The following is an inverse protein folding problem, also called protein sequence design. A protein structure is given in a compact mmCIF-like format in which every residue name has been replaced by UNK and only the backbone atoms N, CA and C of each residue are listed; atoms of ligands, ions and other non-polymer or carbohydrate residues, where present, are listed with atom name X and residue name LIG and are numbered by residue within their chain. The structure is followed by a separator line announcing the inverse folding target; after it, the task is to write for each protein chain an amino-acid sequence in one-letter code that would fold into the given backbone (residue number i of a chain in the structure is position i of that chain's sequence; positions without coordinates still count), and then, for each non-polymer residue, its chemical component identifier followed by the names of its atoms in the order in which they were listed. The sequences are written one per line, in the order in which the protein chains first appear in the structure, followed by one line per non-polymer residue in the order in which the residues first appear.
data_IF_935065256308
#
_entry.id   IF_935065256308
#
_cell.length_a   1.000
_cell.length_b   1.000
_cell.length_c   1.000
_cell.angle_alpha   90.00
_cell.angle_beta   90.00
_cell.angle_gamma   90.00
#
_symmetry.space_group_name_H-M   'P 1'
#
loop_
_entity.id
_entity.type
_entity.pdbx_description
1 polymer ?
#
# COMPACT_ATOMS: atom_id res chain seq x y z
N UNK A 1 3.09 29.79 8.24
CA UNK A 1 3.45 29.97 6.67
C UNK A 1 2.10 29.03 5.89
N UNK A 2 1.34 29.80 5.22
CA UNK A 2 0.04 28.92 4.49
C UNK A 2 0.85 27.94 3.49
N UNK A 3 0.32 26.47 4.09
CA UNK A 3 0.30 25.81 2.41
C UNK A 3 -0.16 26.22 1.48
N UNK A 4 0.75 26.03 0.81
CA UNK A 4 -0.17 26.38 -0.63
C UNK A 4 -0.68 25.64 -1.46
N UNK A 5 -1.89 25.98 -1.70
CA UNK A 5 -2.98 24.99 -2.57
C UNK A 5 -2.51 23.83 -3.60
N UNK A 6 -3.16 22.93 -3.32
CA UNK A 6 -2.53 21.91 -4.43
C UNK A 6 -3.14 22.38 -5.98
N UNK A 7 -2.76 22.62 -7.03
CA UNK A 7 -3.43 22.83 -8.50
C UNK A 7 -3.33 21.40 -9.14
N UNK A 8 -4.48 21.69 -9.78
CA UNK A 8 -5.10 20.29 -10.53
C UNK A 8 -5.20 19.12 -10.08
N UNK A 9 -5.80 19.07 -8.69
CA UNK A 9 -5.95 17.56 -7.93
C UNK A 9 -6.82 16.33 -8.80
N UNK A 10 -8.20 16.98 -9.20
CA UNK A 10 -8.79 16.47 -10.04
C UNK A 10 -7.96 15.77 -11.33
N UNK A 11 -7.34 16.20 -11.99
CA UNK A 11 -6.96 15.82 -13.38
C UNK A 11 -5.94 14.61 -12.49
N UNK A 12 -4.77 15.33 -11.64
CA UNK A 12 -3.65 14.25 -10.98
C UNK A 12 -4.39 13.07 -10.63
N UNK A 13 -5.62 12.84 -10.15
CA UNK A 13 -6.22 11.87 -9.60
C UNK A 13 -6.98 11.12 -10.91
N UNK A 14 -7.22 11.32 -11.74
CA UNK A 14 -7.67 10.98 -12.60
C UNK A 14 -6.68 10.05 -13.48
N UNK A 15 -5.58 10.82 -13.61
CA UNK A 15 -4.67 10.11 -14.29
C UNK A 15 -3.94 9.03 -13.71
N UNK A 16 -3.96 9.28 -12.19
CA UNK A 16 -3.03 8.57 -11.74
C UNK A 16 -4.26 7.04 -11.88
N UNK A 17 -5.79 7.24 -11.29
CA UNK A 17 -6.90 6.14 -11.37
C UNK A 17 -6.52 5.24 -13.09
N UNK A 18 -6.30 5.87 -13.86
CA UNK A 18 -6.52 5.60 -14.67
C UNK A 18 -5.06 4.49 -15.25
N UNK A 19 -4.34 5.22 -14.77
CA UNK A 19 -2.73 4.48 -14.97
C UNK A 19 -2.73 3.21 -14.55
N UNK A 20 -3.63 3.27 -12.93
CA UNK A 20 -3.97 1.52 -12.13
C UNK A 20 -4.52 0.92 -12.47
N UNK A 21 -5.67 1.44 -13.12
CA UNK A 21 -6.88 0.79 -14.19
C UNK A 21 -6.23 -0.06 -14.98
N UNK A 22 -5.63 0.44 -15.92
CA UNK A 22 -4.90 0.11 -17.14
C UNK A 22 -3.79 -1.21 -17.04
N UNK A 23 -2.74 -1.02 -16.08
CA UNK A 23 -2.29 -1.69 -15.65
C UNK A 23 -2.43 -3.04 -15.06
N UNK A 24 -3.55 -3.02 -14.09
CA UNK A 24 -4.18 -4.15 -13.47
C UNK A 24 -5.30 -4.44 -14.08
N UNK A 25 -5.79 -4.27 -15.04
CA UNK A 25 -6.39 -5.00 -16.53
C UNK A 25 -6.05 -6.33 -16.58
N UNK A 26 -5.45 -6.75 -16.76
CA UNK A 26 -5.07 -8.08 -16.53
C UNK A 26 -4.29 -8.06 -15.30
N UNK A 27 -4.16 -9.82 -14.79
CA UNK A 27 -3.47 -10.47 -14.32
C UNK A 27 -1.70 -10.63 -14.56
N UNK A 28 -0.86 -9.96 -13.67
CA UNK A 28 0.48 -9.58 -14.92
C UNK A 28 1.00 -11.04 -14.22
N UNK A 29 2.27 -11.15 -15.25
CA UNK A 29 3.42 -11.93 -15.34
C UNK A 29 4.46 -11.87 -14.26
N UNK A 30 4.35 -13.27 -13.44
CA UNK A 30 5.59 -12.45 -12.14
C UNK A 30 6.74 -13.86 -12.09
N UNK A 31 7.54 -12.73 -12.67
CA UNK A 31 9.18 -13.53 -13.45
C UNK A 31 9.66 -13.61 -12.01
N UNK A 32 9.92 -13.08 -10.78
CA UNK A 32 10.42 -13.10 -9.84
C UNK A 32 9.69 -13.54 -8.57
N UNK A 33 10.12 -13.33 -6.80
CA UNK A 33 9.30 -13.55 -5.83
C UNK A 33 7.76 -12.78 -5.67
N UNK A 34 7.69 -11.74 -6.07
CA UNK A 34 6.60 -11.08 -6.21
C UNK A 34 6.56 -9.88 -7.11
N UNK A 35 5.75 -9.13 -7.61
CA UNK A 35 5.43 -8.52 -8.30
C UNK A 35 4.75 -6.89 -7.21
N UNK A 36 4.82 -5.82 -7.78
CA UNK A 36 4.41 -4.94 -6.99
C UNK A 36 3.92 -3.14 -8.18
N UNK A 37 2.79 -2.53 -7.93
CA UNK A 37 2.12 -1.57 -8.75
C UNK A 37 2.06 -0.54 -7.09
N UNK A 38 3.24 0.38 -7.41
CA UNK A 38 3.02 1.64 -6.68
C UNK A 38 1.82 2.69 -7.04
N UNK A 39 1.33 3.48 -6.56
CA UNK A 39 0.65 4.75 -7.05
C UNK A 39 1.19 6.00 -8.17
N UNK A 40 0.89 5.46 -9.42
CA UNK A 40 1.68 6.45 -10.67
C UNK A 40 1.79 7.81 -10.65
N UNK A 41 2.13 8.45 -9.40
CA UNK A 41 1.78 9.73 -9.35
C UNK A 41 3.19 10.26 -8.51
N UNK A 42 3.46 11.52 -8.36
CA UNK A 42 4.70 12.56 -7.59
C UNK A 42 4.34 12.70 -6.23
N UNK A 43 5.48 12.16 -5.62
CA UNK A 43 5.63 12.25 -4.34
C UNK A 43 4.85 13.52 -3.68
N UNK A 44 5.32 14.82 -4.10
CA UNK A 44 5.24 16.11 -3.87
C UNK A 44 3.49 16.55 -3.62
N UNK A 45 2.83 15.52 -4.48
CA UNK A 45 1.50 15.54 -4.68
C UNK A 45 0.70 14.63 -3.47
N UNK A 46 0.95 13.26 -3.28
CA UNK A 46 1.04 12.46 -1.94
C UNK A 46 0.77 12.92 -0.79
N UNK A 47 2.20 13.39 -0.83
CA UNK A 47 2.64 14.04 0.73
C UNK A 47 2.37 15.39 1.03
N UNK A 48 1.53 15.55 0.05
CA UNK A 48 0.76 17.12 0.38
C UNK A 48 0.26 17.31 1.84
N UNK A 49 0.85 18.16 2.84
CA UNK A 49 -0.56 18.29 4.10
C UNK A 49 -1.61 18.45 3.57
N UNK A 50 -1.74 19.13 2.59
CA UNK A 50 -3.20 19.79 1.95
C UNK A 50 -3.94 18.96 0.98
N UNK A 51 -3.77 17.50 1.17
CA UNK A 51 -4.15 16.50 0.57
C UNK A 51 -5.56 16.28 1.18
N UNK A 52 -6.90 16.59 0.70
CA UNK A 52 -8.37 16.25 1.54
C UNK A 52 -7.77 14.57 2.05
N UNK A 53 -8.44 14.54 3.29
CA UNK A 53 -8.90 12.80 3.62
C UNK A 53 -9.73 12.10 2.87
N UNK A 54 -10.58 12.48 2.25
CA UNK A 54 -11.46 12.00 1.64
C UNK A 54 -10.79 11.37 -0.13
N UNK A 55 -9.71 12.18 -0.62
CA UNK A 55 -8.82 11.82 -1.45
C UNK A 55 -8.30 10.82 -0.87
N UNK A 56 -7.38 10.56 -0.21
CA UNK A 56 -6.46 9.66 0.73
C UNK A 56 -7.70 8.34 0.75
N UNK A 57 -8.75 8.72 0.95
CA UNK A 57 -9.67 7.36 1.20
C UNK A 57 -10.27 6.66 -0.30
N UNK A 58 -10.28 7.53 -1.17
CA UNK A 58 -10.60 7.27 -2.48
C UNK A 58 -9.13 6.49 -3.21
N UNK A 59 -7.85 7.47 -2.65
CA UNK A 59 -6.63 6.31 -3.27
C UNK A 59 -6.67 4.96 -2.47
N UNK A 60 -6.70 4.70 -1.34
CA UNK A 60 -7.04 3.43 -0.62
C UNK A 60 -7.94 2.59 -1.10
N UNK A 61 -9.06 3.01 -1.58
CA UNK A 61 -10.21 2.25 -1.76
C UNK A 61 -9.50 2.25 -3.39
N UNK A 62 -9.43 3.06 -3.86
CA UNK A 62 -8.87 2.36 -5.56
C UNK A 62 -8.01 1.10 -5.64
N UNK A 63 -6.81 1.18 -4.65
CA UNK A 63 -5.92 -0.13 -4.41
C UNK A 63 -6.84 -1.36 -4.12
N UNK A 64 -7.65 -1.31 -3.01
CA UNK A 64 -8.54 -2.11 -2.63
C UNK A 64 -9.21 -2.73 -3.78
N UNK A 65 -10.08 -2.06 -4.41
CA UNK A 65 -10.70 -2.55 -5.31
C UNK A 65 -9.90 -2.89 -6.79
N UNK A 66 -8.94 -2.37 -6.69
CA UNK A 66 -8.01 -3.02 -7.91
C UNK A 66 -7.27 -4.72 -7.57
N UNK A 67 -7.00 -4.48 -6.29
CA UNK A 67 -6.01 -5.84 -5.73
C UNK A 67 -7.12 -6.84 -5.65
N UNK A 68 -8.82 -6.52 -5.37
CA UNK A 68 -9.70 -7.35 -5.68
C UNK A 68 -9.90 -7.71 -7.09
N UNK A 69 -10.03 -6.91 -7.61
CA UNK A 69 -10.16 -7.22 -9.20
C UNK A 69 -9.40 -8.12 -9.82
N UNK A 70 -7.77 -7.89 -9.69
CA UNK A 70 -6.74 -9.18 -9.69
C UNK A 70 -6.66 -10.38 -9.17
N UNK A 71 -7.26 -9.99 -7.80
CA UNK A 71 -7.84 -11.59 -7.27
C UNK A 71 -8.84 -12.24 -7.86
N UNK A 72 -9.60 -11.73 -8.35
CA UNK A 72 -11.06 -12.53 -9.52
C UNK A 72 -10.21 -12.35 -10.79
N UNK A 73 -9.12 -12.32 -11.13
CA UNK A 73 -8.98 -12.52 -12.49
C UNK A 73 -7.71 -13.53 -12.61
N UNK A 74 -7.76 -13.82 -11.10
CA UNK A 74 -6.26 -15.05 -10.72
C UNK A 74 -6.49 -16.51 -11.83
N UNK A 75 -5.04 -16.45 -12.50
CA UNK A 75 -5.74 -17.60 -13.23
C UNK A 75 -5.30 -18.99 -12.52
N UNK A 76 -5.96 -19.97 -13.16
CA UNK A 76 -5.97 -21.27 -12.40
C UNK A 76 -4.44 -21.91 -11.61
N UNK A 77 -3.71 -21.93 -12.82
CA UNK A 77 -2.03 -22.10 -12.65
C UNK A 77 -1.59 -20.72 -11.53
N UNK A 78 -1.93 -20.26 -11.19
CA UNK A 78 -1.34 -19.17 -10.03
C UNK A 78 -2.49 -19.15 -9.11
N UNK A 79 -3.78 -20.08 -8.18
CA UNK A 79 -4.27 -19.55 -7.10
C UNK A 79 -3.59 -19.53 -5.86
N UNK A 80 -2.77 -19.88 -5.79
CA UNK A 80 -1.27 -19.64 -4.76
C UNK A 80 -0.75 -18.65 -4.91
N UNK A 81 -0.71 -17.53 -5.89
CA UNK A 81 -0.06 -16.38 -5.99
C UNK A 81 -1.03 -15.47 -4.89
N UNK A 82 -0.61 -14.72 -4.00
CA UNK A 82 -1.60 -13.96 -3.25
C UNK A 82 -1.61 -12.44 -3.23
N UNK A 83 -2.67 -12.15 -3.79
CA UNK A 83 -2.57 -10.29 -3.46
C UNK A 83 -2.60 -9.70 -2.50
N UNK A 84 -2.29 -8.59 -2.43
CA UNK A 84 -2.15 -7.94 -1.09
C UNK A 84 -1.64 -6.37 -1.40
N UNK A 85 -1.92 -5.78 -0.32
CA UNK A 85 -2.11 -3.95 -0.75
C UNK A 85 -1.37 -3.71 0.89
N UNK A 86 -0.23 -2.68 0.47
CA UNK A 86 0.47 -2.34 1.45
C UNK A 86 -0.47 -0.35 1.21
N UNK A 87 -0.85 0.04 2.52
CA UNK A 87 -1.52 0.96 2.59
C UNK A 87 -0.94 1.85 3.86
N UNK A 88 -0.29 3.40 3.68
CA UNK A 88 0.37 4.29 4.17
C UNK A 88 -0.22 5.28 4.36
N UNK A 89 -0.87 5.72 5.72
CA UNK A 89 -1.98 6.81 5.00
C UNK A 89 -1.63 7.89 5.96
N UNK A 90 -0.22 7.75 6.27
CA UNK A 90 0.72 9.23 6.49
C UNK A 90 1.26 9.66 5.20
N UNK A 91 1.84 8.56 4.39
CA UNK A 91 2.85 8.28 3.61
C UNK A 91 2.10 7.18 2.16
N UNK A 92 0.94 8.33 1.72
CA UNK A 92 0.22 7.52 0.52
C UNK A 92 0.88 7.07 -0.66
N UNK A 93 2.38 7.84 -0.68
CA UNK A 93 3.28 7.74 -1.82
C UNK A 93 3.51 6.14 -1.74
N UNK A 94 4.08 5.95 -0.56
CA UNK A 94 4.65 4.52 -0.42
C UNK A 94 3.94 3.32 -0.48
N UNK A 95 2.18 3.38 -0.98
CA UNK A 95 1.47 2.87 -0.56
C UNK A 95 1.19 2.07 -2.13
N UNK A 96 1.08 0.64 -2.15
CA UNK A 96 0.97 -0.41 -3.43
C UNK A 96 0.26 -1.73 -3.29
N UNK A 97 -0.10 -2.12 -4.16
CA UNK A 97 -0.62 -3.30 -4.70
C UNK A 97 0.61 -4.42 -4.77
N UNK A 98 0.96 -5.61 -3.95
CA UNK A 98 1.73 -6.51 -3.80
C UNK A 98 1.53 -8.36 -4.35
N UNK A 99 1.81 -8.59 -5.59
CA UNK A 99 1.56 -10.08 -5.59
C UNK A 99 2.56 -10.93 -5.09
N UNK A 100 2.58 -11.38 -4.20
CA UNK A 100 3.41 -13.00 -3.75
C UNK A 100 3.44 -14.06 -5.04
N UNK A 101 3.96 -14.38 -5.50
CA UNK A 101 4.12 -15.83 -6.03
C UNK A 101 4.93 -16.91 -4.88
N UNK A 102 6.02 -16.45 -4.40
CA UNK A 102 6.57 -17.59 -3.23
C UNK A 102 6.09 -16.95 -2.00
N UNK A 103 5.50 -18.46 -1.53
CA UNK A 103 5.09 -19.11 0.13
C UNK A 103 6.45 -18.94 1.42
N UNK A 104 7.05 -18.84 0.95
CA UNK A 104 8.40 -18.82 2.04
C UNK A 104 9.25 -17.11 2.01
N UNK A 105 9.15 -16.31 0.55
CA UNK A 105 8.74 -15.29 0.66
C UNK A 105 7.82 -14.14 1.43
N UNK A 106 6.77 -14.79 1.28
CA UNK A 106 5.77 -14.60 1.71
C UNK A 106 5.51 -14.75 3.28
N UNK A 107 5.98 -15.52 3.69
CA UNK A 107 6.14 -16.32 5.45
C UNK A 107 6.80 -14.93 5.68
N UNK A 108 8.58 -14.46 5.56
CA UNK A 108 9.07 -14.04 5.63
C UNK A 108 9.12 -12.52 5.94
N UNK A 109 8.45 -11.88 4.89
CA UNK A 109 8.08 -10.56 3.88
C UNK A 109 7.53 -9.47 5.46
N UNK A 110 7.11 -10.16 6.68
CA UNK A 110 6.72 -9.42 7.97
C UNK A 110 7.85 -9.20 8.96
N UNK A 111 8.65 -10.30 9.00
CA UNK A 111 9.52 -10.70 9.63
C UNK A 111 10.77 -9.53 9.80
N UNK A 112 10.14 -8.46 9.62
CA UNK A 112 11.31 -6.81 9.96
C UNK A 112 11.69 -6.57 11.45
N UNK A 113 12.89 -7.16 11.83
CA UNK A 113 13.37 -7.20 12.99
C UNK A 113 14.93 -7.36 13.29
N UNK A 114 15.56 -6.04 12.49
CA UNK A 114 16.92 -5.79 12.53
C UNK A 114 17.22 -4.63 12.96
N UNK A 115 18.91 -4.51 12.26
CA UNK A 115 19.26 -2.98 12.65
C UNK A 115 18.99 -1.68 11.53
N UNK A 116 18.28 -1.92 10.73
CA UNK A 116 17.88 -1.01 9.66
C UNK A 116 16.40 -1.17 9.69
N UNK A 117 15.27 -2.09 10.01
CA UNK A 117 14.43 -2.02 10.16
C UNK A 117 13.24 -2.38 11.11
N UNK A 118 12.47 -2.11 11.92
CA UNK A 118 11.74 -3.04 12.99
C UNK A 118 10.34 -2.65 12.35
N UNK A 119 9.55 -3.85 12.44
CA UNK A 119 8.05 -3.31 11.97
C UNK A 119 7.22 -4.68 13.71
N UNK A 120 6.89 -3.37 14.27
CA UNK A 120 5.88 -3.64 15.42
C UNK A 120 4.07 -3.89 15.27
N UNK A 121 3.59 -4.93 15.43
CA UNK A 121 2.38 -5.24 15.41
C UNK A 121 1.73 -3.85 16.23
N UNK A 122 0.41 -3.56 15.39
CA UNK A 122 -0.45 -2.73 15.74
C UNK A 122 -1.74 -3.09 15.99
N UNK A 123 -2.95 -2.64 16.52
CA UNK A 123 -3.84 -2.93 16.88
C UNK A 123 -5.12 -2.48 15.50
N UNK A 124 -5.68 -3.83 14.94
CA UNK A 124 -6.89 -3.14 14.27
C UNK A 124 -7.99 -1.40 14.03
N UNK A 125 -7.61 -1.66 15.94
CA UNK A 125 -8.67 -0.33 16.19
C UNK A 125 -7.88 1.26 16.09
N UNK A 126 -6.49 0.91 15.68
CA UNK A 126 -5.79 1.83 15.31
C UNK A 126 -5.86 2.55 14.10
N UNK A 127 -7.21 1.67 13.06
CA UNK A 127 -6.88 1.86 11.38
C UNK A 127 -7.60 2.71 11.70
N UNK A 128 -7.94 4.36 11.54
CA UNK A 128 -8.81 5.02 11.65
C UNK A 128 -9.17 5.52 10.25
N UNK A 129 -9.45 4.40 9.39
CA UNK A 129 -9.12 4.80 7.96
C UNK A 129 -10.52 3.60 7.52
N UNK A 130 -10.52 2.52 8.47
CA UNK A 130 -11.18 1.29 8.15
C UNK A 130 -12.56 1.55 7.85
N UNK A 131 -13.42 2.18 8.59
CA UNK A 131 -14.65 2.64 8.66
C UNK A 131 -15.31 3.14 7.33
N UNK A 132 -14.24 4.04 6.88
CA UNK A 132 -14.28 4.11 5.42
C UNK A 132 -14.44 3.59 3.93
N UNK A 133 -13.89 2.12 4.08
CA UNK A 133 -13.48 1.49 2.94
C UNK A 133 -14.21 0.39 3.10
N UNK A 134 -14.41 -0.10 1.96
CA UNK A 134 -15.00 -1.14 1.46
C UNK A 134 -13.83 -2.53 1.37
N UNK A 135 -13.69 -3.06 2.28
CA UNK A 135 -12.74 -4.33 2.49
C UNK A 135 -13.27 -5.59 2.01
N UNK A 136 -12.83 -6.09 0.97
CA UNK A 136 -14.14 -7.83 0.51
C UNK A 136 -13.71 -8.48 2.19
N UNK A 137 -14.69 -9.62 2.02
CA UNK A 137 -14.70 -10.37 3.52
C UNK A 137 -13.64 -11.29 2.78
N UNK A 138 -13.04 -12.05 1.86
CA UNK A 138 -12.33 -12.92 1.40
C UNK A 138 -10.81 -11.82 2.22
N UNK A 139 -10.90 -11.16 2.20
CA UNK A 139 -9.38 -10.17 2.29
C UNK A 139 -9.13 -9.96 3.82
N UNK A 140 -8.08 -10.37 4.38
CA UNK A 140 -7.30 -9.86 5.67
C UNK A 140 -7.20 -8.64 6.01
N UNK A 141 -6.82 -8.25 7.40
CA UNK A 141 -6.18 -6.85 7.73
C UNK A 141 -5.32 -7.26 8.37
N UNK A 142 -3.95 -6.55 8.47
CA UNK A 142 -2.99 -6.83 9.86
C UNK A 142 -2.50 -5.10 9.69
N UNK A 143 -1.57 -4.86 10.19
CA UNK A 143 -0.84 -3.33 10.86
C UNK A 143 0.23 -3.46 11.66
N UNK A 144 1.54 -2.56 11.02
CA UNK A 144 2.97 -2.26 11.57
C UNK A 144 2.73 -1.15 11.68
N UNK A 145 3.73 -0.75 13.09
CA UNK A 145 4.88 0.69 13.04
C UNK A 145 5.54 0.34 12.12
N UNK A 146 5.78 0.83 11.11
CA UNK A 146 7.33 0.41 10.49
C UNK A 146 8.20 1.86 11.24
N UNK A 147 9.28 0.97 11.71
CA UNK A 147 10.19 1.96 12.22
C UNK A 147 11.66 2.01 11.34
N UNK A 148 12.18 2.72 10.16
CA UNK A 148 13.46 2.88 9.89
C UNK A 148 14.30 3.35 10.30
N UNK A 149 16.01 2.84 10.38
CA UNK A 149 17.13 3.52 10.47
C UNK A 149 17.88 4.05 9.61
N UNK A 150 18.50 4.57 9.57
CA UNK A 150 19.46 5.15 9.05
C UNK A 150 21.10 4.45 9.06
N UNK A 151 22.05 3.90 8.26
CA UNK A 151 22.93 3.26 8.82
C UNK A 151 24.35 4.13 9.61
N UNK A 152 23.49 5.55 9.51
CA UNK A 152 24.85 6.62 10.10
C UNK A 152 23.96 7.45 11.60
N UNK A 153 22.59 7.16 11.97
CA UNK A 153 22.02 7.26 12.99
C UNK A 153 21.36 6.37 13.79
N UNK A 154 21.80 5.18 14.14
CA UNK A 154 21.77 4.16 14.98
C UNK A 154 20.94 4.40 16.53
N UNK A 155 20.97 5.24 17.09
CA UNK A 155 20.31 6.15 18.23
C UNK A 155 18.68 7.18 17.72
N UNK A 156 18.15 6.90 16.62
CA UNK A 156 17.32 7.62 16.12
C UNK A 156 16.76 7.49 14.76
N UNK A 157 15.28 7.01 14.64
CA UNK A 157 14.70 6.57 13.37
C UNK A 157 14.59 7.67 12.41
N UNK A 158 15.08 7.28 11.34
CA UNK A 158 14.58 8.44 10.27
C UNK A 158 13.48 8.60 9.67
N UNK A 159 12.73 7.43 9.82
CA UNK A 159 11.52 6.79 9.29
C UNK A 159 10.44 6.54 10.34
N UNK A 160 9.05 6.83 10.76
CA UNK A 160 8.41 5.96 11.62
C UNK A 160 6.92 6.04 11.12
N UNK A 161 6.02 5.40 10.55
CA UNK A 161 4.96 5.47 9.87
C UNK A 161 3.71 4.06 10.23
N UNK A 162 2.68 4.08 10.37
CA UNK A 162 2.22 3.00 10.35
C UNK A 162 1.59 2.72 9.05
N UNK A 163 1.65 1.33 8.96
CA UNK A 163 1.35 0.20 7.59
C UNK A 163 0.35 -0.69 7.74
N UNK A 164 -0.46 -0.70 6.84
CA UNK A 164 -1.93 -1.69 6.67
C UNK A 164 -1.46 -2.58 5.36
N UNK A 165 -1.61 -3.73 6.09
CA UNK A 165 -1.48 -4.97 4.92
C UNK A 165 -2.97 -5.55 4.79
N UNK A 166 -3.74 -5.45 3.58
CA UNK A 166 -4.79 -5.86 3.50
C UNK A 166 -4.74 -6.70 2.04
N UNK A 167 -5.36 -8.03 2.18
CA UNK A 167 -5.12 -9.05 0.81
C UNK A 167 -5.35 -10.08 1.54
N UNK A 168 -5.00 -11.00 0.75
CA UNK A 168 -4.49 -12.67 1.52
C UNK A 168 -3.52 -12.87 1.99
N UNK A 169 -3.73 -12.71 3.49
CA UNK A 169 -3.06 -12.64 4.32
C UNK A 169 -2.57 -14.19 4.85
#
# INVERSE_FOLDING_TARGET
MGHKKIRGIRRKYTNMKTSIIESTSNFPEITSNYWHLHLPTSYSFMNSPNLPDNLKIQCMQLLIDRAWHLNKLKPKDKENDRVVIAITPEDLWSSQIIIFKDDDYFANFFSRNDNYEVWQPISKEDFHFEQYLSIPDEFSLIGYKEIIYDDGRMFAPTYISDIWFIGEL
#
